data_IF_782595670922
#
_entry.id   IF_782595670922
#
_cell.length_a   1.000
_cell.length_b   1.000
_cell.length_c   1.000
_cell.angle_alpha   90.00
_cell.angle_beta   90.00
_cell.angle_gamma   90.00
#
_symmetry.space_group_name_H-M   'P 1'
#
loop_
_entity.id
_entity.type
_entity.pdbx_description
1 polymer ?
#
# COMPACT_ATOMS: atom_id res chain seq x y z
N UNK A 1 54.90 19.09 -26.10
CA UNK A 1 55.49 18.46 -25.64
C UNK A 1 55.29 18.03 -24.25
N UNK A 2 55.97 17.29 -23.74
CA UNK A 2 56.85 16.62 -22.50
C UNK A 2 56.21 17.45 -21.67
N UNK A 3 55.90 15.78 -20.32
CA UNK A 3 56.30 15.48 -19.67
C UNK A 3 57.35 15.71 -18.37
N UNK A 4 57.29 15.48 -17.28
CA UNK A 4 57.60 14.25 -16.57
C UNK A 4 57.28 14.38 -15.08
N UNK A 5 56.60 13.45 -14.85
CA UNK A 5 57.13 12.56 -14.04
C UNK A 5 56.70 12.58 -11.90
N UNK A 6 55.95 12.12 -11.25
CA UNK A 6 56.53 10.55 -10.93
C UNK A 6 57.17 11.22 -9.43
N UNK A 7 56.90 10.07 -8.80
CA UNK A 7 57.35 9.68 -7.31
C UNK A 7 58.12 10.14 -6.28
N UNK A 8 57.61 9.27 -4.80
CA UNK A 8 57.93 8.16 -4.57
C UNK A 8 57.56 8.51 -2.98
N UNK A 9 56.67 7.71 -2.26
CA UNK A 9 57.40 6.48 -1.47
C UNK A 9 57.15 6.84 0.10
N UNK A 10 56.51 6.44 0.87
CA UNK A 10 56.24 4.93 1.47
C UNK A 10 57.20 4.95 3.21
N UNK A 11 57.13 4.27 3.66
CA UNK A 11 58.01 4.09 4.51
C UNK A 11 57.59 4.70 5.70
N UNK A 12 57.74 4.01 7.07
CA UNK A 12 57.67 3.35 7.94
C UNK A 12 57.24 2.87 9.22
N UNK A 13 56.51 1.62 9.37
CA UNK A 13 56.68 1.17 10.82
C UNK A 13 57.80 1.38 11.78
N UNK A 14 57.24 1.27 13.01
CA UNK A 14 57.87 0.90 13.78
C UNK A 14 56.84 0.96 15.63
N UNK A 15 56.64 -0.38 16.10
CA UNK A 15 56.89 -0.91 17.27
C UNK A 15 57.73 -0.34 18.33
N UNK A 16 56.63 0.24 19.69
CA UNK A 16 56.86 -0.07 20.60
C UNK A 16 56.17 -0.96 21.94
N UNK A 17 56.15 -2.24 22.31
CA UNK A 17 56.05 -2.58 23.53
C UNK A 17 56.53 -1.95 24.76
N UNK A 18 56.41 -1.92 25.56
CA UNK A 18 57.02 -2.34 27.32
C UNK A 18 56.03 -1.36 28.33
N UNK A 19 55.70 -2.30 28.88
CA UNK A 19 55.30 -3.49 30.17
C UNK A 19 55.22 -2.88 31.42
N UNK A 20 54.69 -3.46 32.05
CA UNK A 20 54.63 -3.87 33.34
C UNK A 20 54.39 -3.06 34.57
N UNK A 21 53.94 -3.12 35.65
CA UNK A 21 53.63 -3.11 36.84
C UNK A 21 52.66 -3.27 37.86
N UNK A 22 53.07 -4.88 38.05
CA UNK A 22 52.46 -5.33 39.20
C UNK A 22 52.06 -4.45 40.28
N UNK A 23 50.40 -4.84 41.42
CA UNK A 23 50.89 -5.05 42.70
C UNK A 23 48.98 -5.17 43.18
N UNK A 24 48.79 -6.29 43.84
CA UNK A 24 48.73 -7.50 44.95
C UNK A 24 47.68 -6.90 45.45
N UNK A 25 46.52 -8.23 45.80
CA UNK A 25 45.11 -7.88 46.34
C UNK A 25 46.10 -8.37 47.84
N UNK A 26 44.96 -8.13 48.66
CA UNK A 26 45.07 -9.56 49.47
C UNK A 26 42.84 -9.94 49.98
N UNK A 27 43.17 -10.91 49.38
CA UNK A 27 43.03 -12.31 50.77
C UNK A 27 41.76 -12.09 51.53
N UNK A 28 41.11 -13.09 51.04
CA UNK A 28 39.79 -13.66 51.67
C UNK A 28 40.03 -13.50 53.43
N UNK A 29 38.68 -13.58 53.67
CA UNK A 29 38.10 -14.56 55.66
C UNK A 29 37.34 -15.35 55.07
N UNK A 30 36.91 -16.28 55.60
CA UNK A 30 36.41 -17.36 55.44
C UNK A 30 34.96 -17.21 56.66
N UNK A 31 34.31 -18.53 56.51
CA UNK A 31 33.03 -18.49 57.29
C UNK A 31 33.38 -18.52 59.05
N UNK A 32 31.88 -18.54 59.44
CA UNK A 32 31.22 -19.80 59.76
C UNK A 32 30.24 -20.31 59.65
N UNK A 33 29.99 -22.12 59.23
CA UNK A 33 28.51 -22.83 59.28
C UNK A 33 27.99 -22.89 60.55
N UNK A 34 26.57 -22.37 60.70
CA UNK A 34 26.49 -23.18 61.47
C UNK A 34 24.81 -24.13 61.95
N UNK A 35 25.22 -25.00 61.76
CA UNK A 35 23.95 -26.59 61.80
C UNK A 35 22.66 -26.38 62.17
N UNK A 36 22.29 -27.27 61.46
CA UNK A 36 20.70 -27.57 61.49
C UNK A 36 20.43 -28.31 62.38
N UNK A 37 18.92 -28.37 62.83
CA UNK A 37 18.67 -29.54 63.71
C UNK A 37 17.25 -30.03 63.26
N UNK A 38 17.82 -31.26 62.54
CA UNK A 38 16.35 -32.53 62.16
C UNK A 38 15.02 -32.63 62.46
N UNK A 39 14.57 -32.70 61.59
CA UNK A 39 13.13 -33.49 61.42
C UNK A 39 11.59 -33.17 61.96
N UNK A 40 10.94 -33.52 61.70
CA UNK A 40 9.72 -34.41 61.80
C UNK A 40 9.04 -34.98 60.72
N UNK A 41 8.93 -35.87 59.90
CA UNK A 41 7.97 -36.09 59.02
C UNK A 41 6.19 -36.57 59.20
N UNK A 42 5.63 -35.90 58.97
CA UNK A 42 4.50 -36.06 59.08
C UNK A 42 3.60 -36.73 57.25
N UNK A 43 2.65 -37.54 57.15
CA UNK A 43 2.81 -38.35 56.13
C UNK A 43 2.17 -37.65 54.98
N UNK A 44 2.30 -38.69 53.80
CA UNK A 44 1.78 -38.05 52.62
C UNK A 44 0.18 -38.72 52.08
N UNK A 45 -0.30 -37.79 52.23
CA UNK A 45 -1.99 -37.78 51.56
C UNK A 45 -1.52 -37.99 49.94
N UNK A 46 -1.87 -38.83 49.08
CA UNK A 46 -1.83 -39.36 47.50
C UNK A 46 -2.74 -38.01 47.27
N UNK A 47 -2.23 -37.63 46.16
CA UNK A 47 -3.30 -36.66 45.35
C UNK A 47 -4.12 -37.45 44.91
N UNK A 48 -5.49 -37.28 44.79
CA UNK A 48 -6.79 -37.58 43.90
C UNK A 48 -6.77 -37.41 42.19
N UNK A 49 -6.34 -38.45 41.73
CA UNK A 49 -6.50 -37.47 40.07
C UNK A 49 -8.17 -37.20 40.05
N UNK A 50 -8.12 -35.94 39.66
CA UNK A 50 -9.29 -35.07 38.90
C UNK A 50 -8.74 -35.69 37.32
N UNK A 51 -9.97 -36.11 36.86
CA UNK A 51 -10.03 -36.28 35.23
C UNK A 51 -9.60 -35.10 34.83
N UNK A 52 -9.05 -34.78 34.06
CA UNK A 52 -8.77 -33.78 33.31
C UNK A 52 -9.78 -33.77 32.15
N UNK A 53 -10.46 -32.52 32.08
CA UNK A 53 -11.53 -31.91 30.97
C UNK A 53 -10.79 -32.20 29.65
N UNK A 54 -11.50 -32.63 28.61
CA UNK A 54 -11.29 -32.77 26.92
C UNK A 54 -10.51 -31.24 26.88
N UNK A 55 -8.94 -31.25 26.70
CA UNK A 55 -9.02 -29.53 26.42
C UNK A 55 -9.83 -29.50 24.54
N UNK A 56 -10.38 -29.28 24.30
CA UNK A 56 -11.01 -28.67 22.60
C UNK A 56 -9.36 -28.26 21.61
N UNK A 57 -9.37 -29.16 21.17
CA UNK A 57 -8.05 -28.77 20.16
C UNK A 57 -8.15 -27.04 19.40
N UNK A 58 -7.55 -26.59 19.53
CA UNK A 58 -7.75 -24.93 18.75
C UNK A 58 -8.59 -24.96 17.59
N UNK A 59 -9.77 -24.34 17.24
CA UNK A 59 -10.71 -24.67 16.04
C UNK A 59 -9.28 -24.01 14.92
N UNK A 60 -9.03 -24.63 14.04
CA UNK A 60 -8.27 -24.11 13.02
C UNK A 60 -9.23 -22.78 12.25
N UNK A 61 -8.47 -21.78 12.41
CA UNK A 61 -8.90 -20.55 11.78
C UNK A 61 -8.79 -21.39 10.09
N UNK A 62 -10.47 -20.69 10.20
CA UNK A 62 -10.80 -21.13 8.50
C UNK A 62 -9.53 -20.79 7.76
N UNK A 63 -8.64 -21.12 6.68
CA UNK A 63 -7.90 -20.80 5.51
C UNK A 63 -8.29 -19.93 4.82
N UNK A 64 -7.86 -18.52 4.56
CA UNK A 64 -7.77 -17.53 3.31
C UNK A 64 -8.09 -17.47 2.65
N UNK A 65 -9.07 -17.57 1.56
CA UNK A 65 -9.19 -17.87 0.34
C UNK A 65 -8.18 -16.78 -0.25
N UNK A 66 -7.26 -17.64 -1.11
CA UNK A 66 -6.53 -16.07 -1.44
C UNK A 66 -7.35 -15.95 -2.73
N UNK A 67 -7.63 -14.66 -3.33
CA UNK A 67 -7.87 -14.09 -4.46
C UNK A 67 -7.29 -14.34 -6.38
N UNK A 68 -6.15 -14.97 -5.62
CA UNK A 68 -5.23 -15.34 -6.83
C UNK A 68 -5.51 -16.79 -7.61
N UNK A 69 -6.19 -17.44 -6.14
CA UNK A 69 -6.97 -18.93 -6.32
C UNK A 69 -8.21 -19.31 -6.84
N UNK A 70 -8.75 -17.95 -7.07
CA UNK A 70 -10.37 -17.78 -7.97
C UNK A 70 -9.90 -17.46 -9.22
N UNK A 71 -10.27 -18.31 -10.14
CA UNK A 71 -10.36 -17.50 -11.62
C UNK A 71 -11.08 -16.54 -11.96
N UNK A 72 -10.44 -15.62 -12.94
CA UNK A 72 -11.37 -14.64 -13.47
C UNK A 72 -11.87 -14.43 -14.00
N UNK A 73 -12.34 -15.79 -14.60
CA UNK A 73 -13.57 -16.25 -15.57
C UNK A 73 -14.41 -17.21 -15.13
N UNK A 74 -15.85 -16.89 -14.60
CA UNK A 74 -16.83 -18.43 -14.80
C UNK A 74 -17.53 -18.55 -15.21
N UNK A 75 -17.84 -19.45 -15.71
CA UNK A 75 -19.01 -20.04 -16.29
C UNK A 75 -20.24 -20.27 -15.69
N UNK A 76 -20.92 -19.21 -16.26
CA UNK A 76 -22.90 -19.30 -15.16
C UNK A 76 -23.47 -20.32 -15.99
N UNK A 77 -24.17 -20.74 -15.36
CA UNK A 77 -25.25 -21.98 -15.80
C UNK A 77 -26.47 -21.63 -16.92
N UNK A 78 -26.96 -20.45 -16.28
CA UNK A 78 -27.51 -19.90 -17.08
C UNK A 78 -27.43 -18.62 -17.83
N UNK A 79 -25.95 -18.28 -17.96
CA UNK A 79 -25.42 -17.34 -18.70
C UNK A 79 -25.95 -16.07 -17.84
N UNK A 80 -25.63 -15.75 -16.88
CA UNK A 80 -25.99 -14.88 -15.86
C UNK A 80 -25.42 -14.44 -15.09
N UNK A 81 -25.04 -13.49 -14.68
CA UNK A 81 -23.69 -13.13 -13.56
C UNK A 81 -23.84 -11.58 -12.85
N UNK A 82 -24.23 -12.28 -11.37
CA UNK A 82 -24.98 -11.65 -9.81
C UNK A 82 -24.07 -10.10 -9.98
N UNK A 83 -22.71 -10.13 -9.67
CA UNK A 83 -21.95 -9.23 -9.90
C UNK A 83 -20.95 -9.38 -11.10
N UNK A 84 -20.98 -7.70 -11.24
CA UNK A 84 -20.30 -7.44 -12.59
C UNK A 84 -19.17 -6.77 -11.31
N UNK A 85 -17.93 -5.84 -12.60
CA UNK A 85 -16.86 -5.39 -12.33
C UNK A 85 -16.34 -4.49 -13.77
N UNK A 86 -16.26 -3.03 -13.83
CA UNK A 86 -16.45 -2.85 -14.85
C UNK A 86 -14.65 -2.07 -14.94
N UNK A 87 -13.42 -2.24 -15.82
CA UNK A 87 -12.51 -1.72 -15.36
C UNK A 87 -12.71 -0.17 -15.67
N UNK A 88 -11.95 0.97 -15.27
CA UNK A 88 -11.55 2.59 -15.73
C UNK A 88 -10.62 2.30 -17.23
N UNK A 89 -9.10 2.24 -16.80
CA UNK A 89 -8.72 2.56 -18.03
C UNK A 89 -7.47 0.92 -17.89
N UNK A 90 -7.42 0.60 -19.36
CA UNK A 90 -6.17 -0.41 -19.15
C UNK A 90 -6.59 -1.74 -18.94
N UNK A 91 -5.83 -2.06 -18.64
CA UNK A 91 -5.96 -3.77 -18.38
C UNK A 91 -6.12 -4.27 -16.52
N UNK A 92 -6.87 -5.15 -16.83
CA UNK A 92 -7.62 -6.07 -15.26
C UNK A 92 -6.59 -6.00 -14.51
N UNK A 93 -5.08 -6.62 -14.70
CA UNK A 93 -3.98 -6.82 -14.56
C UNK A 93 -2.94 -6.17 -14.15
N UNK A 94 -3.48 -4.86 -13.72
CA UNK A 94 -2.53 -3.37 -13.63
C UNK A 94 -1.85 -3.46 -12.32
N UNK A 95 -2.03 -4.79 -11.52
CA UNK A 95 -1.04 -5.44 -10.03
C UNK A 95 -1.32 -4.44 -9.37
N UNK A 96 -1.94 -3.12 -9.16
CA UNK A 96 -2.69 -2.08 -8.82
C UNK A 96 -3.76 -1.81 -8.19
N UNK A 97 -4.44 -0.99 -8.47
CA UNK A 97 -6.18 -0.43 -9.11
C UNK A 97 -7.45 -1.24 -9.36
N UNK A 98 -7.02 -2.00 -10.82
CA UNK A 98 -8.03 -2.47 -11.11
C UNK A 98 -8.04 -4.06 -10.88
N UNK A 99 -6.83 -4.76 -10.85
CA UNK A 99 -6.63 -5.61 -10.21
C UNK A 99 -6.93 -6.00 -8.59
N UNK A 100 -6.69 -4.94 -7.65
CA UNK A 100 -6.81 -5.16 -6.26
C UNK A 100 -8.40 -5.22 -6.20
N UNK A 101 -9.30 -3.91 -6.64
CA UNK A 101 -10.72 -3.67 -6.45
C UNK A 101 -10.98 -5.45 -7.35
N UNK A 102 -11.07 -6.00 -8.24
CA UNK A 102 -11.30 -7.29 -9.21
C UNK A 102 -11.42 -8.17 -8.01
N UNK A 103 -9.95 -8.04 -6.96
CA UNK A 103 -9.88 -9.27 -6.14
C UNK A 103 -10.82 -9.56 -5.20
N UNK A 104 -11.35 -8.07 -4.71
CA UNK A 104 -11.93 -7.97 -3.59
C UNK A 104 -13.45 -8.44 -4.11
N UNK A 105 -13.63 -8.26 -5.38
CA UNK A 105 -15.32 -8.72 -5.84
C UNK A 105 -15.56 -10.08 -6.03
N UNK A 106 -14.23 -10.59 -6.68
CA UNK A 106 -14.13 -12.39 -6.82
C UNK A 106 -14.56 -13.15 -5.02
N UNK A 107 -13.24 -12.60 -4.23
CA UNK A 107 -13.41 -12.74 -2.63
C UNK A 107 -14.47 -12.95 -2.40
N UNK A 108 -15.72 -11.80 -2.12
CA UNK A 108 -16.78 -11.37 -2.13
C UNK A 108 -17.60 -12.66 -3.05
N UNK A 109 -17.80 -12.62 -4.12
CA UNK A 109 -18.50 -13.25 -5.12
C UNK A 109 -18.33 -15.22 -4.42
N UNK A 110 -17.54 -15.58 -4.45
CA UNK A 110 -16.20 -16.88 -3.78
C UNK A 110 -17.27 -17.33 -2.84
N UNK A 111 -17.06 -16.00 -1.75
CA UNK A 111 -17.40 -16.73 -0.81
C UNK A 111 -19.14 -16.64 -0.13
N UNK A 112 -19.49 -16.26 -1.05
CA UNK A 112 -21.12 -15.61 -1.26
C UNK A 112 -21.82 -16.56 -1.97
N UNK A 113 -21.25 -17.91 -2.80
CA UNK A 113 -21.48 -18.21 -3.92
C UNK A 113 -22.17 -17.64 -5.36
N UNK A 114 -22.04 -16.74 -5.08
CA UNK A 114 -22.23 -15.85 -6.27
C UNK A 114 -21.53 -15.99 -8.18
N UNK A 115 -22.44 -15.68 -8.52
CA UNK A 115 -21.92 -15.69 -10.17
C UNK A 115 -21.27 -14.17 -10.76
N UNK A 116 -19.70 -14.38 -10.95
CA UNK A 116 -19.44 -13.01 -11.33
C UNK A 116 -18.97 -12.76 -12.83
N UNK A 117 -18.52 -11.42 -13.05
CA UNK A 117 -17.93 -11.27 -14.26
C UNK A 117 -17.37 -10.19 -14.43
N UNK A 118 -15.78 -10.19 -14.96
CA UNK A 118 -15.49 -8.60 -15.28
C UNK A 118 -16.06 -7.89 -16.48
N UNK A 119 -15.79 -6.71 -16.64
CA UNK A 119 -16.30 -6.01 -18.26
C UNK A 119 -15.41 -4.62 -18.59
N UNK A 120 -14.60 -5.15 -19.98
CA UNK A 120 -13.60 -4.26 -20.27
C UNK A 120 -14.41 -3.10 -21.03
N UNK A 121 -14.15 -2.00 -20.77
CA UNK A 121 -14.32 -1.17 -22.07
C UNK A 121 -13.94 -0.93 -23.39
N UNK A 122 -14.37 -0.99 -24.58
CA UNK A 122 -13.64 -0.84 -25.79
C UNK A 122 -12.58 0.06 -25.69
N UNK A 123 -11.89 -0.03 -26.78
CA UNK A 123 -10.29 0.67 -27.00
C UNK A 123 -10.32 0.95 -25.83
N UNK A 124 -9.73 0.48 -24.62
CA UNK A 124 -8.64 0.16 -23.49
C UNK A 124 -8.95 1.70 -22.85
N UNK A 125 -7.55 2.46 -22.81
CA UNK A 125 -6.78 3.58 -22.41
C UNK A 125 -7.51 4.52 -23.39
N UNK A 126 -8.42 4.64 -24.48
CA UNK A 126 -8.90 5.39 -25.22
C UNK A 126 -10.77 5.64 -25.08
N UNK A 127 -10.65 4.17 -24.05
CA UNK A 127 -12.32 4.44 -24.42
C UNK A 127 -13.19 5.74 -23.61
N UNK A 128 -13.80 5.77 -24.38
CA UNK A 128 -15.01 6.88 -24.25
C UNK A 128 -15.79 6.88 -23.32
N UNK A 129 -16.62 7.77 -22.81
CA UNK A 129 -17.91 7.41 -22.19
C UNK A 129 -18.70 6.60 -22.41
N UNK A 130 -19.37 6.54 -24.08
CA UNK A 130 -20.27 5.29 -24.62
C UNK A 130 -19.60 3.95 -24.48
N UNK A 131 -18.20 3.49 -24.40
CA UNK A 131 -17.63 2.81 -24.68
C UNK A 131 -18.01 2.00 -22.77
N UNK A 132 -17.15 2.44 -21.66
CA UNK A 132 -18.05 2.59 -20.21
C UNK A 132 -19.20 2.62 -20.36
N UNK A 133 -20.37 2.97 -20.95
CA UNK A 133 -21.94 2.94 -20.84
C UNK A 133 -22.12 1.24 -21.13
N UNK A 134 -21.73 0.87 -22.22
CA UNK A 134 -21.77 0.37 -23.26
C UNK A 134 -21.50 -1.43 -22.13
N UNK A 135 -20.50 -1.52 -21.34
CA UNK A 135 -19.51 -2.36 -20.70
C UNK A 135 -20.41 -2.03 -19.63
N UNK A 136 -21.08 -0.87 -19.19
CA UNK A 136 -21.83 -1.12 -17.60
C UNK A 136 -23.24 -2.01 -18.24
N UNK A 137 -24.05 -1.69 -19.33
CA UNK A 137 -25.03 -1.93 -20.09
C UNK A 137 -25.09 -3.28 -20.29
N UNK A 138 -23.61 -3.80 -20.80
CA UNK A 138 -24.20 -5.65 -20.83
C UNK A 138 -23.57 -5.96 -19.88
N UNK A 139 -23.14 -5.42 -18.39
CA UNK A 139 -22.68 -5.96 -17.27
C UNK A 139 -24.77 -6.20 -16.44
N UNK A 140 -25.62 -5.12 -16.35
CA UNK A 140 -27.21 -5.35 -16.31
C UNK A 140 -27.71 -6.26 -17.06
N UNK A 141 -27.19 -6.28 -18.19
CA UNK A 141 -28.30 -6.92 -19.63
C UNK A 141 -27.99 -8.30 -19.27
N UNK A 142 -26.70 -8.94 -19.00
CA UNK A 142 -26.51 -9.85 -18.66
C UNK A 142 -26.46 -10.49 -16.74
N UNK A 143 -27.69 -10.02 -16.00
CA UNK A 143 -28.14 -9.61 -15.01
C UNK A 143 -27.80 -9.36 -13.86
N UNK A 144 -26.49 -8.68 -13.78
CA UNK A 144 -25.87 -8.20 -12.60
C UNK A 144 -26.95 -7.57 -11.51
N UNK A 145 -27.10 -7.71 -10.27
CA UNK A 145 -27.83 -6.84 -10.02
C UNK A 145 -26.33 -6.02 -8.79
N UNK A 146 -25.66 -5.88 -8.80
CA UNK A 146 -24.52 -5.41 -8.70
C UNK A 146 -23.14 -5.07 -9.47
N UNK A 147 -22.75 -3.86 -9.80
CA UNK A 147 -21.93 -3.50 -10.90
C UNK A 147 -21.12 -2.58 -10.20
N UNK A 148 -19.71 -3.06 -9.96
CA UNK A 148 -18.23 -2.33 -9.21
C UNK A 148 -17.90 -1.47 -10.58
N UNK A 149 -17.56 -0.21 -10.03
CA UNK A 149 -17.38 0.56 -10.98
C UNK A 149 -15.74 0.97 -10.64
N UNK A 150 -14.74 0.65 -11.20
CA UNK A 150 -13.21 1.05 -10.84
C UNK A 150 -13.00 2.59 -11.33
N UNK A 151 -12.74 3.52 -10.72
CA UNK A 151 -12.22 4.89 -11.09
C UNK A 151 -12.63 5.99 -11.54
N UNK A 152 -12.20 7.03 -11.65
CA UNK A 152 -13.02 8.72 -11.66
C UNK A 152 -13.38 8.57 -13.35
N UNK A 153 -13.04 8.00 -13.88
CA UNK A 153 -13.71 8.39 -15.70
C UNK A 153 -15.00 7.14 -15.97
N UNK A 154 -15.54 6.71 -14.36
CA UNK A 154 -16.37 6.06 -14.98
C UNK A 154 -17.87 6.93 -14.72
N UNK A 155 -17.87 8.29 -14.25
CA UNK A 155 -19.11 8.69 -13.59
C UNK A 155 -20.01 9.38 -14.56
N UNK A 156 -19.51 9.92 -15.77
CA UNK A 156 -20.47 9.87 -16.53
C UNK A 156 -21.23 8.85 -16.97
N UNK A 157 -20.79 8.14 -17.86
CA UNK A 157 -21.00 6.77 -18.04
C UNK A 157 -22.26 5.72 -17.06
N UNK A 158 -21.28 6.04 -15.73
CA UNK A 158 -22.06 5.36 -14.43
C UNK A 158 -23.50 6.48 -14.13
N UNK A 159 -23.29 7.80 -14.41
CA UNK A 159 -24.61 8.28 -13.56
C UNK A 159 -25.52 8.16 -15.01
N UNK A 160 -25.44 8.01 -15.78
CA UNK A 160 -26.12 7.39 -17.13
C UNK A 160 -26.39 5.99 -16.81
N UNK A 161 -26.03 5.24 -17.01
CA UNK A 161 -25.86 3.72 -16.46
C UNK A 161 -27.03 3.39 -15.48
N UNK A 162 -27.01 3.75 -14.28
CA UNK A 162 -27.46 4.12 -13.16
C UNK A 162 -29.12 4.67 -13.10
N UNK A 163 -29.21 5.59 -13.99
CA UNK A 163 -30.75 6.10 -14.31
C UNK A 163 -31.21 5.13 -15.07
N UNK A 164 -30.14 4.48 -16.41
CA UNK A 164 -31.43 3.32 -16.98
C UNK A 164 -31.61 2.17 -16.46
N UNK A 165 -30.63 1.71 -15.24
CA UNK A 165 -30.78 0.53 -14.53
C UNK A 165 -31.25 0.44 -13.29
N UNK A 166 -32.18 1.42 -12.58
CA UNK A 166 -32.50 1.68 -11.59
C UNK A 166 -32.81 0.55 -10.49
N UNK A 167 -33.07 -0.57 -10.85
CA UNK A 167 -32.67 -1.68 -10.33
C UNK A 167 -31.55 -2.34 -9.79
N UNK A 168 -30.43 -2.09 -10.49
CA UNK A 168 -29.20 -2.40 -10.60
C UNK A 168 -28.75 -1.16 -9.40
N UNK A 169 -27.51 -1.87 -8.52
CA UNK A 169 -27.07 -0.68 -7.45
C UNK A 169 -25.59 -1.08 -8.30
N UNK A 170 -24.88 -0.06 -8.27
CA UNK A 170 -23.96 0.15 -8.53
C UNK A 170 -22.74 1.18 -8.01
N UNK A 171 -21.47 0.53 -7.19
CA UNK A 171 -20.20 0.68 -6.66
C UNK A 171 -19.73 1.86 -7.54
N UNK A 172 -19.57 2.77 -6.76
CA UNK A 172 -18.50 3.92 -7.52
C UNK A 172 -16.84 3.95 -7.09
N UNK A 173 -15.97 2.95 -7.05
CA UNK A 173 -14.55 2.90 -6.45
C UNK A 173 -13.63 4.36 -6.82
N UNK A 174 -13.51 5.45 -6.09
CA UNK A 174 -12.29 6.18 -6.29
C UNK A 174 -13.42 7.60 -7.23
N UNK A 175 -14.68 7.52 -6.34
CA UNK A 175 -16.05 8.23 -6.97
C UNK A 175 -16.09 9.73 -5.85
N UNK A 176 -17.45 10.34 -6.35
CA UNK A 176 -17.91 11.16 -5.68
C UNK A 176 -19.61 10.78 -5.93
N UNK A 177 -20.20 11.06 -5.03
CA UNK A 177 -22.12 11.14 -4.97
C UNK A 177 -22.08 11.53 -6.39
N UNK A 178 -23.06 10.84 -6.84
CA UNK A 178 -23.55 11.30 -8.29
C UNK A 178 -25.17 11.75 -7.97
N UNK A 179 -25.62 11.20 -6.19
CA UNK A 179 -27.20 11.69 -5.72
C UNK A 179 -28.03 10.51 -6.47
N UNK A 180 -27.36 9.68 -6.68
CA UNK A 180 -28.38 8.60 -7.34
C UNK A 180 -28.69 7.40 -5.96
N UNK A 181 -29.62 7.17 -5.17
CA UNK A 181 -30.29 5.86 -4.32
C UNK A 181 -29.09 4.89 -4.97
N UNK A 182 -29.03 4.26 -6.11
CA UNK A 182 -28.23 2.76 -6.44
C UNK A 182 -27.02 3.30 -7.06
N UNK A 183 -26.35 4.36 -6.48
CA UNK A 183 -25.15 4.85 -6.87
C UNK A 183 -24.24 4.91 -5.11
N UNK A 184 -23.35 3.82 -4.93
CA UNK A 184 -22.94 4.22 -3.41
C UNK A 184 -21.23 4.63 -4.46
N UNK A 185 -20.67 5.90 -3.70
CA UNK A 185 -19.16 6.05 -4.10
C UNK A 185 -18.73 5.84 -2.99
N UNK A 186 -17.29 5.47 -3.03
CA UNK A 186 -16.53 5.63 -2.37
C UNK A 186 -15.18 6.00 -2.62
N UNK A 187 -14.62 7.03 -1.63
CA UNK A 187 -13.33 7.46 -2.12
C UNK A 187 -12.15 7.36 -0.61
N UNK A 188 -10.87 7.72 -0.53
CA UNK A 188 -9.74 7.18 0.21
C UNK A 188 -9.40 8.70 0.52
N UNK A 189 -8.45 8.54 1.97
CA UNK A 189 -8.01 9.40 1.85
C UNK A 189 -6.19 9.73 1.90
N UNK A 190 -5.78 9.14 0.64
CA UNK A 190 -4.48 9.28 0.02
C UNK A 190 -3.74 9.79 0.91
N UNK A 191 -3.42 10.85 0.76
CA UNK A 191 -2.83 11.73 1.81
C UNK A 191 -2.32 11.04 3.09
N UNK A 192 -2.71 9.97 3.65
CA UNK A 192 -2.47 9.57 4.98
C UNK A 192 -1.74 8.80 4.51
N UNK A 193 -2.09 7.45 3.75
CA UNK A 193 -0.94 6.34 2.93
C UNK A 193 0.49 6.97 2.30
N UNK A 194 -0.43 8.44 1.45
CA UNK A 194 1.09 8.74 1.02
C UNK A 194 1.96 9.68 1.80
N UNK A 195 1.37 10.53 2.98
CA UNK A 195 2.67 10.51 3.99
C UNK A 195 3.31 9.52 4.43
N UNK A 196 2.04 8.39 4.96
CA UNK A 196 3.27 7.47 5.46
C UNK A 196 4.76 6.77 4.84
N UNK A 197 4.32 6.97 3.55
CA UNK A 197 5.20 6.16 2.35
C UNK A 197 6.50 7.24 2.29
N UNK A 198 5.96 8.61 2.51
CA UNK A 198 7.43 9.40 2.47
C UNK A 198 7.92 9.52 3.80
N UNK A 199 7.26 9.53 4.46
CA UNK A 199 7.98 9.54 6.10
C UNK A 199 8.91 7.87 5.92
N UNK A 200 8.49 7.22 5.79
CA UNK A 200 9.23 5.69 5.67
C UNK A 200 10.46 5.66 5.00
N UNK A 201 10.20 6.16 3.71
CA UNK A 201 11.58 7.05 2.67
C UNK A 201 12.65 6.80 3.69
N UNK A 202 12.35 8.58 3.91
CA UNK A 202 13.50 9.63 4.70
C UNK A 202 13.80 8.56 6.33
N UNK A 203 12.81 8.05 6.95
CA UNK A 203 13.35 7.42 7.98
C UNK A 203 14.16 6.06 7.83
N UNK A 204 13.91 5.26 6.59
CA UNK A 204 14.92 4.35 6.07
C UNK A 204 16.35 5.10 5.78
N UNK A 205 16.47 6.49 5.82
CA UNK A 205 17.65 6.73 5.43
C UNK A 205 18.05 7.13 3.84
N UNK A 206 16.77 7.44 2.80
CA UNK A 206 16.79 7.75 1.84
C UNK A 206 16.33 9.28 1.90
N UNK A 207 17.76 10.16 0.70
CA UNK A 207 17.37 11.92 1.03
C UNK A 207 17.20 12.42 -0.29
N UNK A 208 17.13 11.43 -1.38
CA UNK A 208 16.92 11.62 -2.77
C UNK A 208 15.85 11.19 -3.45
N UNK A 209 14.62 11.45 -3.40
CA UNK A 209 13.59 10.50 -3.91
C UNK A 209 12.92 11.00 -4.91
N UNK A 210 12.24 10.00 -5.47
CA UNK A 210 11.02 10.62 -6.57
C UNK A 210 9.69 9.83 -6.81
N UNK A 211 9.28 10.95 -6.93
CA UNK A 211 7.26 10.71 -7.58
C UNK A 211 7.05 10.54 -8.90
N UNK A 212 6.47 9.55 -9.46
CA UNK A 212 6.27 9.33 -10.55
C UNK A 212 4.46 9.25 -10.66
N UNK A 213 3.80 10.14 -11.22
CA UNK A 213 2.09 9.99 -10.79
C UNK A 213 1.45 9.90 -12.28
N UNK A 214 0.07 8.96 -11.75
CA UNK A 214 -0.57 8.28 -13.34
C UNK A 214 -1.52 9.53 -13.34
N UNK A 215 -2.24 9.52 -14.31
CA UNK A 215 -3.72 10.63 -14.64
C UNK A 215 -3.30 12.03 -14.62
N UNK A 216 -1.41 12.28 -14.97
CA UNK A 216 -1.06 13.28 -15.69
C UNK A 216 -1.53 14.35 -14.63
N UNK A 217 -1.49 14.10 -13.48
CA UNK A 217 -1.63 15.58 -12.69
C UNK A 217 -3.24 15.86 -12.81
N UNK A 218 -4.17 15.00 -12.70
CA UNK A 218 -6.21 15.31 -13.07
C UNK A 218 -6.90 14.63 -12.60
N UNK A 219 -5.97 13.51 -11.84
CA UNK A 219 -6.77 12.42 -11.12
C UNK A 219 -6.63 12.47 -9.59
N UNK A 220 -7.02 12.87 -8.72
CA UNK A 220 -7.56 13.72 -7.47
C UNK A 220 -6.69 12.36 -6.50
N UNK A 221 -6.84 11.14 -6.78
CA UNK A 221 -6.37 10.16 -6.20
C UNK A 221 -4.92 10.17 -5.81
N UNK A 222 -4.18 9.82 -6.86
CA UNK A 222 -2.76 10.30 -7.47
C UNK A 222 -2.33 11.60 -6.65
N UNK A 223 -3.26 13.13 -7.07
CA UNK A 223 -2.87 14.48 -6.18
C UNK A 223 -2.47 13.60 -5.19
N UNK A 224 -3.49 13.51 -4.36
CA UNK A 224 -3.05 13.44 -2.64
C UNK A 224 -2.56 12.21 -2.20
N UNK A 225 -2.31 11.15 -2.54
CA UNK A 225 -1.05 10.16 -2.75
C UNK A 225 0.44 11.18 -2.82
N UNK A 226 0.82 11.87 -4.10
CA UNK A 226 1.74 12.44 -4.10
C UNK A 226 1.86 13.89 -3.12
N UNK A 227 0.43 14.53 -2.58
CA UNK A 227 0.67 15.40 -2.08
C UNK A 227 1.19 14.99 -0.65
N UNK A 228 0.70 14.37 -0.09
CA UNK A 228 1.00 13.53 1.25
C UNK A 228 2.14 13.39 1.03
N UNK A 229 2.59 12.41 0.11
CA UNK A 229 4.31 11.99 0.27
C UNK A 229 5.42 12.92 0.14
N UNK A 230 4.86 14.26 -0.09
CA UNK A 230 5.89 15.44 0.14
C UNK A 230 5.98 15.64 1.80
N UNK A 231 4.40 15.99 2.41
CA UNK A 231 4.53 16.56 3.36
C UNK A 231 5.12 15.03 4.41
N UNK A 232 4.63 14.04 4.28
CA UNK A 232 6.05 12.65 5.02
C UNK A 232 7.07 12.67 5.19
N UNK A 233 7.62 13.52 3.60
CA UNK A 233 9.19 13.33 3.69
C UNK A 233 9.49 14.48 4.33
N UNK A 234 8.63 15.53 4.47
CA UNK A 234 9.05 16.82 5.17
C UNK A 234 9.11 16.74 6.61
N UNK A 235 8.14 16.19 6.77
CA UNK A 235 7.88 15.48 8.92
C UNK A 235 9.16 15.00 9.26
N UNK A 236 9.09 13.89 8.54
CA UNK A 236 10.39 13.05 8.33
C UNK A 236 12.11 13.50 8.73
N UNK A 237 12.77 14.72 7.30
CA UNK A 237 13.55 15.07 7.63
C UNK A 237 13.46 15.98 8.73
N UNK A 238 12.35 16.59 8.69
CA UNK A 238 12.32 17.63 10.43
C UNK A 238 13.18 17.06 11.58
N UNK A 239 12.60 15.63 11.51
CA UNK A 239 13.04 14.92 12.71
C UNK A 239 14.09 14.44 12.34
N UNK A 240 14.83 13.82 11.47
CA UNK A 240 16.44 13.49 11.52
C UNK A 240 17.22 14.49 11.48
N UNK A 241 16.36 15.90 10.98
CA UNK A 241 17.58 17.18 10.70
C UNK A 241 18.45 17.19 9.78
N UNK A 242 18.05 16.52 8.50
CA UNK A 242 18.02 16.17 7.42
C UNK A 242 17.61 16.92 5.86
N UNK A 243 18.12 17.28 5.01
CA UNK A 243 17.95 17.48 3.44
C UNK A 243 17.60 16.49 2.79
N UNK A 244 16.34 17.03 2.08
CA UNK A 244 15.90 16.03 1.59
C UNK A 244 15.69 16.53 -0.06
N UNK A 245 16.01 15.95 -1.12
CA UNK A 245 15.56 16.42 -2.81
C UNK A 245 14.69 15.44 -3.32
N UNK A 246 13.61 15.95 -3.94
CA UNK A 246 12.64 15.00 -4.80
C UNK A 246 12.26 15.74 -5.96
N UNK A 247 12.58 14.74 -6.77
CA UNK A 247 12.24 14.77 -8.52
C UNK A 247 10.71 14.04 -8.49
N UNK A 248 9.95 15.09 -9.12
CA UNK A 248 8.29 15.02 -9.13
C UNK A 248 7.76 15.18 -10.37
N UNK A 249 6.92 14.48 -10.67
CA UNK A 249 6.44 14.68 -12.35
C UNK A 249 5.00 13.71 -12.45
N UNK A 250 4.62 14.30 -13.47
CA UNK A 250 3.27 13.32 -13.77
C UNK A 250 3.49 12.97 -15.28
N UNK A 251 5.27 13.16 -15.78
CA UNK A 251 4.68 12.63 -17.48
C UNK A 251 5.14 11.52 -17.70
N UNK A 252 4.45 10.83 -18.63
CA UNK A 252 4.41 9.70 -19.07
C UNK A 252 3.46 9.07 -18.03
N UNK A 253 2.92 9.38 -17.72
CA UNK A 253 1.77 8.31 -16.16
C UNK A 253 0.05 8.67 -16.90
N UNK A 254 -0.50 9.48 -17.67
CA UNK A 254 -1.29 9.98 -17.96
C UNK A 254 -2.22 8.88 -18.70
N UNK A 255 -2.11 8.27 -19.32
CA UNK A 255 -2.70 6.58 -19.07
C UNK A 255 -2.60 5.49 -18.33
N UNK A 256 -1.62 5.25 -17.39
CA UNK A 256 -1.49 4.52 -16.17
C UNK A 256 -0.59 3.38 -16.80
N UNK A 257 -0.17 3.49 -17.84
CA UNK A 257 0.46 2.64 -18.71
C UNK A 257 2.01 2.54 -18.78
N UNK A 258 2.56 1.22 -18.70
CA UNK A 258 3.77 1.52 -18.76
C UNK A 258 4.27 2.18 -20.37
N UNK A 259 5.45 2.61 -20.14
CA UNK A 259 6.44 3.43 -20.94
C UNK A 259 7.55 3.19 -21.43
N UNK A 260 8.18 2.91 -22.78
CA UNK A 260 9.75 3.29 -22.90
C UNK A 260 10.03 4.53 -22.19
N UNK A 261 9.96 5.66 -22.51
CA UNK A 261 9.99 7.30 -21.86
C UNK A 261 9.89 7.58 -20.50
N UNK A 262 9.00 6.81 -19.80
CA UNK A 262 8.40 6.98 -18.28
C UNK A 262 10.16 5.68 -18.06
N UNK A 263 10.49 4.89 -18.57
CA UNK A 263 11.30 3.95 -17.89
C UNK A 263 12.64 5.07 -18.09
N UNK A 264 13.16 5.47 -19.84
CA UNK A 264 14.14 6.34 -20.02
C UNK A 264 14.36 7.60 -18.64
N UNK A 265 13.19 8.09 -18.43
CA UNK A 265 13.31 9.15 -17.33
C UNK A 265 13.19 8.45 -15.92
N UNK A 266 12.81 7.72 -15.72
CA UNK A 266 13.14 7.15 -14.00
C UNK A 266 15.09 6.12 -13.74
N UNK A 267 15.26 5.66 -15.40
CA UNK A 267 16.56 5.35 -15.23
C UNK A 267 17.64 6.20 -15.04
N UNK A 268 17.54 7.80 -15.95
CA UNK A 268 18.11 8.94 -15.99
C UNK A 268 17.81 9.59 -14.44
N UNK A 269 16.86 9.68 -13.59
CA UNK A 269 17.13 9.55 -12.50
C UNK A 269 17.82 9.18 -11.24
N UNK A 270 17.76 7.72 -11.60
CA UNK A 270 18.71 7.02 -10.71
C UNK A 270 20.17 6.98 -11.30
N UNK A 271 20.69 6.61 -12.48
CA UNK A 271 21.92 7.56 -12.92
C UNK A 271 22.11 8.97 -12.29
N UNK A 272 21.28 9.81 -11.76
CA UNK A 272 21.65 10.72 -10.99
C UNK A 272 21.30 10.74 -9.70
N UNK A 273 21.23 9.54 -9.17
CA UNK A 273 21.75 9.76 -7.60
C UNK A 273 20.29 9.54 -6.92
N UNK A 274 18.87 9.60 -7.89
CA UNK A 274 17.70 9.37 -6.87
C UNK A 274 17.61 8.04 -6.38
N UNK A 275 17.44 7.64 -5.31
CA UNK A 275 17.83 6.66 -4.43
C UNK A 275 16.42 5.74 -4.59
N UNK A 276 15.03 6.28 -4.02
CA UNK A 276 13.89 5.68 -4.48
C UNK A 276 12.83 6.35 -5.21
N UNK A 277 11.92 5.73 -5.91
CA UNK A 277 10.68 6.39 -6.88
C UNK A 277 9.84 5.92 -5.87
N UNK A 278 8.48 6.53 -5.53
CA UNK A 278 6.80 6.21 -5.50
C UNK A 278 6.64 6.16 -6.90
N UNK A 279 5.81 4.96 -7.44
CA UNK A 279 5.54 4.86 -8.37
C UNK A 279 4.11 4.84 -8.19
N UNK A 280 3.02 5.56 -8.58
CA UNK A 280 1.92 6.26 -7.98
C UNK A 280 0.54 6.10 -9.13
N UNK A 281 0.22 4.83 -9.52
CA UNK A 281 -0.55 4.61 -10.69
C UNK A 281 -0.42 3.37 -11.78
N UNK A 282 -1.29 2.27 -11.61
CA UNK A 282 -1.35 1.01 -12.28
C UNK A 282 -0.38 0.38 -12.31
N UNK A 283 -0.38 0.54 -14.22
CA UNK A 283 1.27 -0.46 -14.91
C UNK A 283 2.43 0.74 -15.15
N UNK A 284 2.09 1.89 -14.70
CA UNK A 284 3.30 2.89 -14.75
C UNK A 284 4.43 1.95 -13.82
N UNK A 285 4.06 1.32 -12.97
CA UNK A 285 5.19 0.29 -12.28
C UNK A 285 5.99 -0.14 -12.66
N UNK A 286 5.46 -1.00 -14.20
CA UNK A 286 6.47 -1.87 -14.25
C UNK A 286 7.79 -0.99 -15.36
N UNK A 287 7.25 0.32 -15.79
CA UNK A 287 8.40 1.13 -15.98
C UNK A 287 9.36 1.07 -14.84
N UNK A 288 8.86 1.71 -13.73
CA UNK A 288 9.83 2.48 -12.62
C UNK A 288 10.54 0.87 -12.31
N UNK A 289 10.07 0.01 -12.44
CA UNK A 289 10.87 -1.17 -11.33
C UNK A 289 11.60 -1.17 -12.32
N UNK A 290 11.24 -1.60 -13.76
CA UNK A 290 12.48 -2.14 -14.53
C UNK A 290 13.70 -1.35 -14.42
N UNK A 291 13.57 0.23 -14.54
CA UNK A 291 14.76 1.24 -14.14
C UNK A 291 15.31 0.79 -12.91
N UNK A 292 14.55 1.06 -11.91
CA UNK A 292 15.03 0.54 -10.44
C UNK A 292 16.18 -0.47 -10.55
N UNK A 293 15.32 -1.77 -11.31
CA UNK A 293 16.22 -2.79 -11.28
C UNK A 293 17.39 -2.83 -12.37
N UNK A 294 17.15 -1.71 -13.43
CA UNK A 294 18.74 -1.61 -13.64
C UNK A 294 19.81 -0.90 -13.21
N UNK A 295 19.63 -0.34 -12.35
CA UNK A 295 20.27 0.50 -11.51
C UNK A 295 20.44 0.30 -9.59
N UNK A 296 20.15 -1.04 -9.16
CA UNK A 296 20.29 -1.01 -8.27
C UNK A 296 19.45 -0.53 -7.19
N UNK A 297 18.40 0.59 -7.90
CA UNK A 297 17.81 1.28 -6.37
C UNK A 297 16.32 0.64 -6.05
N UNK A 298 15.60 1.66 -5.44
CA UNK A 298 14.52 0.94 -4.60
C UNK A 298 13.06 1.82 -5.66
N UNK A 299 12.13 1.00 -4.81
CA UNK A 299 10.94 1.72 -5.29
C UNK A 299 10.20 1.52 -4.25
N UNK A 300 8.66 2.44 -4.54
CA UNK A 300 7.29 2.34 -3.58
C UNK A 300 6.23 2.14 -4.21
N UNK A 301 5.69 1.02 -4.09
CA UNK A 301 4.31 0.63 -4.41
C UNK A 301 3.34 1.61 -4.34
N UNK A 302 1.88 1.18 -4.82
CA UNK A 302 0.63 2.05 -4.59
C UNK A 302 -0.41 0.83 -4.74
N UNK A 303 -1.62 1.35 -3.87
CA UNK A 303 -2.89 0.69 -3.99
C UNK A 303 -2.52 -1.08 -3.13
N UNK A 304 -2.00 -1.58 -3.41
CA UNK A 304 -1.64 -3.34 -2.92
C UNK A 304 -0.23 -3.33 -2.47
N UNK A 305 0.01 -4.49 -1.88
CA UNK A 305 1.43 -4.90 -1.47
C UNK A 305 1.61 -5.28 -3.30
N UNK A 306 3.29 -4.61 -3.45
CA UNK A 306 3.56 -4.87 -4.48
C UNK A 306 4.81 -5.31 -4.10
N UNK A 307 5.39 -5.49 -3.03
CA UNK A 307 6.59 -6.35 -2.83
C UNK A 307 7.02 -7.75 -3.57
N UNK A 308 5.56 -8.46 -3.73
CA UNK A 308 5.48 -9.75 -4.51
C UNK A 308 6.01 -10.16 -6.71
N UNK A 309 5.89 -8.81 -6.47
CA UNK A 309 6.17 -8.39 -7.77
C UNK A 309 7.39 -7.87 -8.51
N UNK A 310 8.14 -7.54 -7.29
CA UNK A 310 9.76 -7.02 -7.71
C UNK A 310 10.13 -6.84 -6.49
N UNK A 311 11.87 -7.14 -6.65
CA UNK A 311 12.96 -7.45 -5.38
C UNK A 311 12.95 -5.76 -5.18
N UNK A 312 13.09 -4.86 -6.22
CA UNK A 312 13.40 -3.45 -5.83
C UNK A 312 11.94 -2.55 -4.71
N UNK A 313 10.90 -3.12 -4.72
CA UNK A 313 9.99 -2.63 -3.80
C UNK A 313 9.98 -2.92 -2.25
N UNK A 314 10.47 -1.66 -1.68
CA UNK A 314 10.85 -1.49 -0.48
C UNK A 314 9.20 -1.35 0.75
N UNK A 315 8.84 -1.22 0.00
CA UNK A 315 7.10 -1.29 0.98
C UNK A 315 6.17 -0.08 0.00
N UNK A 316 4.78 -0.25 0.51
CA UNK A 316 3.58 0.09 -0.70
C UNK A 316 2.61 0.78 0.05
N UNK A 317 2.18 1.95 -0.91
CA UNK A 317 1.35 2.99 -0.09
C UNK A 317 -0.28 2.52 -0.29
N UNK A 318 -0.65 1.55 0.42
CA UNK A 318 -2.07 0.84 0.59
C UNK A 318 -3.32 1.22 0.66
N UNK A 319 -4.33 0.95 0.19
CA UNK A 319 -5.27 1.52 -0.33
C UNK A 319 -6.65 0.45 -0.41
N UNK A 320 -7.07 0.48 0.62
CA UNK A 320 -8.07 -1.21 0.89
C UNK A 320 -9.66 -1.09 -0.38
N UNK A 321 -8.91 -1.00 -1.46
CA UNK A 321 -9.77 -1.44 -2.01
C UNK A 321 -10.36 -2.26 -2.36
N UNK A 322 -9.75 -3.39 -2.14
CA UNK A 322 -10.77 -4.70 -2.18
C UNK A 322 -11.65 -4.84 -0.73
N UNK A 323 -11.04 -4.50 0.27
CA UNK A 323 -12.14 -4.50 1.66
C UNK A 323 -13.10 -3.34 0.74
N UNK A 324 -12.94 -2.50 0.75
CA UNK A 324 -14.03 -1.10 0.26
C UNK A 324 -15.19 -2.12 -0.68
N UNK A 325 -15.04 -2.51 -1.26
CA UNK A 325 -15.34 -3.17 -2.53
C UNK A 325 -16.04 -4.55 -1.90
N UNK A 326 -15.87 -4.95 -1.12
CA UNK A 326 -16.19 -6.38 0.14
C UNK A 326 -17.46 -5.66 0.51
N UNK A 327 -17.28 -4.55 1.35
CA UNK A 327 -18.09 -3.88 2.17
C UNK A 327 -19.31 -3.58 1.43
N UNK A 328 -19.20 -2.64 0.40
CA UNK A 328 -19.95 -2.00 -0.35
C UNK A 328 -20.82 -2.83 -0.63
N UNK A 329 -20.67 -4.61 -1.50
CA UNK A 329 -21.50 -5.54 -2.17
C UNK A 329 -22.26 -6.48 -0.98
N UNK A 330 -21.30 -6.62 0.44
CA UNK A 330 -22.38 -6.71 1.65
C UNK A 330 -23.09 -5.98 1.64
N UNK A 331 -23.49 -4.61 1.67
CA UNK A 331 -24.43 -3.54 2.00
C UNK A 331 -25.26 -3.42 0.92
N UNK A 332 -24.75 -4.18 -0.22
CA UNK A 332 -25.78 -4.38 -1.47
C UNK A 332 -27.01 -5.30 -1.69
N UNK A 333 -26.18 -6.54 -1.09
CA UNK A 333 -26.84 -7.89 -0.97
C UNK A 333 -27.45 -8.13 0.42
N UNK A 334 -27.10 -7.28 1.45
CA UNK A 334 -27.32 -7.01 2.81
C UNK A 334 -28.67 -5.92 3.20
N UNK A 335 -29.15 -5.81 4.40
CA UNK A 335 -30.20 -4.86 4.53
C UNK A 335 -29.87 -3.08 4.76
N UNK A 336 -28.04 -3.21 4.64
CA UNK A 336 -27.63 -1.77 4.95
C UNK A 336 -27.20 -0.80 3.84
N UNK A 337 -28.07 -1.08 2.85
CA UNK A 337 -27.56 -0.52 1.60
C UNK A 337 -28.04 1.71 1.41
N UNK A 338 -28.95 1.44 2.65
CA UNK A 338 -29.72 2.65 3.00
C UNK A 338 -28.72 3.95 3.49
N UNK A 339 -27.61 3.02 4.24
CA UNK A 339 -26.10 3.99 4.26
C UNK A 339 -25.53 4.28 3.69
N UNK A 340 -25.23 3.38 2.30
CA UNK A 340 -24.07 3.93 1.01
C UNK A 340 -24.76 4.54 -0.41
N UNK A 341 -26.15 4.28 -0.47
CA UNK A 341 -26.72 4.55 -1.66
C UNK A 341 -26.91 6.11 -1.54
N UNK A 342 -26.97 6.78 -3.17
CA UNK A 342 -26.64 7.72 -3.12
C UNK A 342 -26.12 9.10 -1.88
N UNK A 343 -24.73 8.41 -1.70
CA UNK A 343 -24.10 8.95 -0.76
C UNK A 343 -22.47 8.73 -0.41
N UNK A 344 -21.01 9.22 -0.46
CA UNK A 344 -20.00 9.73 -0.46
C UNK A 344 -19.25 8.85 0.65
N UNK A 345 -19.21 7.81 0.79
CA UNK A 345 -18.14 7.25 1.91
C UNK A 345 -16.60 7.50 1.96
N UNK A 346 -15.74 7.71 2.47
CA UNK A 346 -14.14 7.88 2.67
C UNK A 346 -13.92 7.62 3.60
N UNK A 347 -12.78 6.75 3.52
CA UNK A 347 -12.23 5.66 3.86
C UNK A 347 -10.80 6.30 4.34
N UNK A 348 -10.29 6.03 5.13
CA UNK A 348 -8.77 6.28 5.58
C UNK A 348 -8.38 5.53 6.56
N UNK A 349 -7.35 5.90 7.56
CA UNK A 349 -6.78 5.20 8.61
C UNK A 349 -7.72 4.76 9.47
N UNK A 350 -8.54 5.85 9.78
CA UNK A 350 -9.45 5.67 11.24
C UNK A 350 -10.40 3.95 10.98
N UNK A 351 -10.22 3.74 9.79
CA UNK A 351 -11.01 2.67 9.19
C UNK A 351 -10.27 1.71 8.31
N UNK A 352 -9.06 1.71 9.33
CA UNK A 352 -7.53 0.54 8.27
C UNK A 352 -7.84 0.44 6.49
N UNK A 353 -8.50 1.61 5.88
CA UNK A 353 -8.07 1.82 4.60
C UNK A 353 -7.18 2.16 3.83
N UNK A 354 -6.43 2.58 4.75
CA UNK A 354 -5.03 3.28 4.22
C UNK A 354 -3.76 2.89 5.34
N UNK A 355 -2.62 2.57 4.62
CA UNK A 355 -1.53 2.23 5.62
C UNK A 355 -0.49 1.84 4.86
N UNK A 356 0.83 0.83 4.94
CA UNK A 356 1.74 0.52 4.71
C UNK A 356 2.09 -0.93 5.27
N UNK A 357 1.79 -2.60 4.20
CA UNK A 357 2.39 -3.33 4.55
C UNK A 357 2.89 -3.93 5.70
N UNK A 358 2.44 -4.92 6.51
CA UNK A 358 3.55 -4.71 7.82
C UNK A 358 3.78 -6.44 7.77
N UNK A 359 3.20 -7.23 7.18
CA UNK A 359 3.45 -8.83 6.85
C UNK A 359 4.68 -8.62 6.24
N UNK A 360 5.09 -7.85 4.98
CA UNK A 360 6.14 -8.19 3.91
C UNK A 360 7.01 -6.54 4.22
N UNK A 361 6.77 -6.62 5.28
CA UNK A 361 8.24 -5.37 5.97
C UNK A 361 9.87 -5.67 5.71
N UNK A 362 10.26 -4.56 4.74
CA UNK A 362 11.56 -4.55 4.44
C UNK A 362 12.21 -3.97 5.12
N UNK A 363 11.81 -2.68 5.99
CA UNK A 363 13.04 -1.50 6.10
C UNK A 363 13.25 -1.94 7.50
N UNK A 364 14.96 -1.61 7.76
CA UNK A 364 15.75 -1.80 8.54
C UNK A 364 16.09 -0.61 9.65
N UNK A 365 15.48 0.41 9.04
CA UNK A 365 15.78 1.94 9.97
C UNK A 365 15.01 2.66 10.71
N UNK A 366 13.28 2.07 9.79
CA UNK A 366 12.39 2.24 10.55
C UNK A 366 11.77 0.86 10.90
N UNK A 367 11.26 1.10 12.08
CA UNK A 367 10.54 -0.64 12.42
C UNK A 367 8.66 -0.42 12.29
N UNK A 368 8.66 -1.75 12.32
CA UNK A 368 6.84 -2.19 12.23
C UNK A 368 6.49 -0.99 13.90
N UNK A 369 7.33 -1.18 15.20
CA UNK A 369 6.26 -0.89 16.12
C UNK A 369 6.62 0.53 15.90
N UNK A 370 7.66 1.51 15.31
CA UNK A 370 7.62 2.62 15.33
C UNK A 370 6.53 3.47 13.92
N UNK A 371 6.29 2.34 12.80
CA UNK A 371 4.76 2.59 11.93
C UNK A 371 3.71 2.61 12.75
N UNK A 372 3.46 1.81 13.52
CA UNK A 372 2.34 1.64 14.27
C UNK A 372 1.85 2.71 15.10
N UNK A 373 3.26 3.29 15.83
CA UNK A 373 3.12 4.26 16.69
C UNK A 373 2.52 5.45 15.91
N UNK A 374 3.06 5.89 14.70
CA UNK A 374 2.84 6.69 14.04
C UNK A 374 1.88 6.64 13.46
N UNK A 375 1.04 5.46 12.54
CA UNK A 375 -0.04 5.32 12.29
C UNK A 375 -1.34 5.47 13.53
N UNK A 376 -0.92 5.22 15.25
CA UNK A 376 -2.56 5.47 15.52
C UNK A 376 -2.37 6.78 15.74
N UNK A 377 -1.37 8.01 16.17
CA UNK A 377 -1.40 9.03 15.42
C UNK A 377 -2.18 10.04 14.98
N UNK A 378 -2.26 9.54 13.36
CA UNK A 378 -3.09 9.94 12.25
C UNK A 378 -4.33 9.48 12.67
N UNK A 379 -4.50 8.01 12.90
CA UNK A 379 -5.82 7.39 13.68
C UNK A 379 -6.98 8.60 14.68
N UNK A 380 -5.62 8.54 15.65
CA UNK A 380 -6.19 9.48 16.40
C UNK A 380 -6.46 11.42 15.80
N UNK A 381 -6.54 11.30 15.16
CA UNK A 381 -6.02 13.09 14.96
C UNK A 381 -4.81 13.47 15.05
N UNK A 382 -4.01 13.24 15.79
CA UNK A 382 -2.82 14.13 16.51
C UNK A 382 -1.87 14.34 15.71
N UNK A 383 -1.88 13.90 14.06
CA UNK A 383 -1.49 14.19 12.84
C UNK A 383 -2.51 14.57 12.24
N UNK A 384 -2.23 15.84 11.69
CA UNK A 384 -3.51 16.28 10.54
C UNK A 384 -2.73 16.05 9.14
N UNK A 385 -2.85 15.34 8.15
CA UNK A 385 -2.28 16.25 7.02
C UNK A 385 -3.13 16.36 6.19
N UNK A 386 -2.31 17.92 5.35
CA UNK A 386 -3.18 18.68 4.45
C UNK A 386 -4.06 17.97 3.37
N UNK A 387 -4.86 17.84 2.69
CA UNK A 387 -5.66 17.52 1.65
C UNK A 387 -5.96 18.12 0.63
N UNK A 388 -5.49 19.77 0.84
CA UNK A 388 -5.69 20.48 -0.36
C UNK A 388 -4.39 20.25 -1.58
N UNK A 389 -4.15 20.11 -2.38
CA UNK A 389 -3.06 19.53 -3.24
C UNK A 389 -3.14 20.93 -4.66
N UNK A 390 -4.24 21.92 -4.46
CA UNK A 390 -4.37 22.74 -4.97
C UNK A 390 -3.65 23.47 -4.91
N UNK A 391 -2.84 23.55 -3.84
CA UNK A 391 -1.26 23.88 -3.95
C UNK A 391 0.24 23.34 -3.60
N UNK A 392 1.03 23.57 -3.62
CA UNK A 392 2.55 22.81 -3.18
C UNK A 392 2.56 22.57 -1.56
N UNK A 393 2.65 21.66 -1.52
CA UNK A 393 3.28 21.29 -0.12
C UNK A 393 4.15 22.50 0.66
N UNK A 394 3.90 23.22 1.78
CA UNK A 394 5.07 23.54 2.47
C UNK A 394 5.84 23.06 2.87
N UNK A 395 7.42 23.79 2.54
CA UNK A 395 8.51 23.09 2.74
C UNK A 395 9.41 23.29 3.23
N UNK A 396 10.34 23.24 4.15
CA UNK A 396 11.69 23.83 4.69
C UNK A 396 12.97 22.61 4.39
N UNK A 397 12.81 21.43 4.54
CA UNK A 397 13.40 20.67 4.37
C UNK A 397 13.66 19.91 3.13
N UNK A 398 12.39 19.76 2.30
CA UNK A 398 12.38 18.77 0.86
C UNK A 398 12.60 19.98 0.31
N UNK A 399 13.37 20.07 -1.04
CA UNK A 399 13.45 20.73 -2.07
C UNK A 399 12.87 19.94 -3.11
N UNK A 400 11.58 20.56 -3.70
CA UNK A 400 10.98 19.56 -5.58
C UNK A 400 11.52 20.32 -6.51
N UNK A 401 11.50 19.24 -6.81
CA UNK A 401 12.52 19.45 -8.60
C UNK A 401 11.24 18.95 -9.21
N UNK A 402 10.15 19.78 -9.54
CA UNK A 402 9.18 19.49 -10.64
C UNK A 402 9.42 19.38 -12.19
N UNK A 403 9.07 18.51 -12.59
CA UNK A 403 9.68 18.10 -14.27
C UNK A 403 8.44 18.08 -14.55
N UNK A 404 8.28 18.81 -15.64
CA UNK A 404 7.46 18.95 -16.54
C UNK A 404 7.53 18.69 -18.35
#
# INVERSE_FOLDING_TARGET
MKKILALILALVMVFALVACGTTAAPAATEEPKTEEPAATEAPVEEPTETPAEPTEAPAEEPATVNADDIEDTMTSADGKYEVAFVTDVGQLKDKSFNQGTWNGVKLYANENGLSYKYYQPANGDQATDDDRYDAMKAAAENGAKVVVCAGFLQATALEQAAKDYPEVKFVFIDGWSLGLENVAAIAFQEEQCGYLAGYAAVMEGYTKLGFCGGGGGTNDACCRYGYGYVQGAEAAAAVKGVNVAMNYTWLYGASFQASPELQTLASGWYENGTEVIFSCGGSIFDSITAAASANDAAVIGVDVDQSYTSDTVITSALKGIGEAAQQALTAAYGSDWANYGGKLTTLGAAEGAVGLPTDTWSLKNWTVDQYKAMFEKIVKGEITIDNDFSKLASTDHVTLNLVK
#
